data_IF_995301912198
#
_entry.id   IF_995301912198
#
_cell.length_a   1.000
_cell.length_b   1.000
_cell.length_c   1.000
_cell.angle_alpha   90.00
_cell.angle_beta   90.00
_cell.angle_gamma   90.00
#
_symmetry.space_group_name_H-M   'P 1'
#
loop_
_entity.id
_entity.type
_entity.pdbx_description
1 polymer ?
#
# COMPACT_ATOMS: atom_id res chain seq x y z
N UNK A 1 7.64 -3.20 20.91
CA UNK A 1 6.23 -2.28 20.71
C UNK A 1 6.62 -2.17 18.89
N UNK A 2 5.14 -2.71 18.45
CA UNK A 2 4.95 -2.39 16.93
C UNK A 2 5.83 -0.86 16.42
N UNK A 3 6.76 -0.75 15.59
CA UNK A 3 6.69 0.22 15.24
C UNK A 3 5.56 0.70 14.39
N UNK A 4 4.73 1.54 14.67
CA UNK A 4 3.33 1.52 13.82
C UNK A 4 3.81 2.88 12.63
N UNK A 5 3.54 1.90 11.52
CA UNK A 5 3.73 2.94 10.49
C UNK A 5 3.15 4.44 10.43
N UNK A 6 3.82 4.93 11.01
CA UNK A 6 3.29 6.86 10.93
C UNK A 6 2.52 7.07 9.12
N UNK A 7 3.35 6.83 8.41
CA UNK A 7 2.98 7.36 6.98
C UNK A 7 1.89 6.56 6.43
N UNK A 8 1.41 5.47 6.72
CA UNK A 8 0.37 4.32 6.46
C UNK A 8 -1.06 4.77 7.94
N UNK A 9 -0.75 5.05 8.64
CA UNK A 9 -1.74 6.46 9.58
C UNK A 9 -2.11 7.14 8.68
N UNK A 10 -0.78 8.15 8.23
CA UNK A 10 -1.76 9.42 7.62
C UNK A 10 -2.55 9.09 6.35
N UNK A 11 -2.13 8.22 5.64
CA UNK A 11 -2.88 7.90 4.60
C UNK A 11 -4.35 6.94 5.13
N UNK A 12 -4.36 6.83 6.38
CA UNK A 12 -5.81 6.56 6.75
C UNK A 12 -6.60 7.67 6.97
N UNK A 13 -5.79 8.49 8.25
CA UNK A 13 -6.73 9.57 8.29
C UNK A 13 -6.64 10.48 7.24
N UNK A 14 -6.09 10.62 5.80
CA UNK A 14 -6.77 11.06 4.54
C UNK A 14 -7.93 9.93 3.65
N UNK A 15 -7.87 9.18 3.81
CA UNK A 15 -8.94 8.15 3.62
C UNK A 15 -10.49 8.90 4.39
N UNK A 16 -9.72 9.03 5.46
CA UNK A 16 -11.05 9.55 6.24
C UNK A 16 -11.46 10.94 5.98
N UNK A 17 -10.65 12.05 5.12
CA UNK A 17 -10.99 13.12 4.72
C UNK A 17 -11.45 13.08 3.28
N UNK A 18 -11.21 11.93 2.65
CA UNK A 18 -11.50 11.56 1.12
C UNK A 18 -13.19 10.97 1.18
N UNK A 19 -13.81 10.27 2.31
CA UNK A 19 -14.71 9.87 2.77
C UNK A 19 -15.69 10.93 3.22
N UNK A 20 -15.31 11.85 3.76
CA UNK A 20 -16.51 13.15 4.15
C UNK A 20 -16.29 14.18 2.66
N UNK A 21 -15.23 13.79 1.89
CA UNK A 21 -15.82 14.79 0.77
C UNK A 21 -14.47 15.99 0.76
N UNK A 22 -14.23 16.08 1.99
CA UNK A 22 -13.07 17.01 2.12
C UNK A 22 -11.65 16.95 1.20
N UNK A 23 -11.38 15.85 0.67
CA UNK A 23 -10.56 15.51 -0.27
C UNK A 23 -11.03 15.13 -1.70
N UNK A 24 -10.83 16.11 -2.39
CA UNK A 24 -11.38 15.34 -3.45
C UNK A 24 -10.31 14.94 -5.03
N UNK A 25 -10.57 14.00 -5.00
CA UNK A 25 -9.90 13.33 -6.60
C UNK A 25 -10.75 12.78 -7.99
N UNK A 26 -10.83 13.69 -8.80
CA UNK A 26 -11.09 12.60 -9.97
C UNK A 26 -11.31 11.46 -9.63
N UNK A 27 -12.50 10.48 -10.17
CA UNK A 27 -12.96 9.23 -9.95
C UNK A 27 -11.54 8.20 -11.22
N UNK A 28 -11.70 9.15 -11.99
CA UNK A 28 -10.38 7.97 -13.46
C UNK A 28 -9.11 8.10 -12.48
N UNK A 29 -8.67 9.37 -11.94
CA UNK A 29 -7.29 9.53 -11.45
C UNK A 29 -7.42 8.35 -10.14
N UNK A 30 -8.60 8.37 -9.42
CA UNK A 30 -8.07 8.12 -7.92
C UNK A 30 -8.19 6.53 -8.41
N UNK A 31 -8.95 5.85 -9.64
CA UNK A 31 -8.57 4.25 -9.78
C UNK A 31 -7.18 4.10 -10.30
N UNK A 32 -6.63 4.65 -11.52
CA UNK A 32 -5.45 4.80 -11.42
C UNK A 32 -4.34 4.64 -10.79
N UNK A 33 -4.71 5.46 -9.82
CA UNK A 33 -3.67 5.75 -8.44
C UNK A 33 -3.58 4.08 -7.65
N UNK A 34 -5.23 3.88 -7.29
CA UNK A 34 -5.66 2.55 -6.38
C UNK A 34 -4.43 1.52 -6.80
N UNK A 35 -4.76 1.66 -8.34
CA UNK A 35 -4.48 0.12 -9.43
C UNK A 35 -2.84 0.29 -9.46
N UNK A 36 -2.29 1.43 -9.10
CA UNK A 36 -0.96 1.51 -9.26
C UNK A 36 -0.14 0.97 -7.60
N UNK A 37 -0.83 1.56 -6.60
CA UNK A 37 -0.70 1.14 -5.12
C UNK A 37 -0.79 -1.13 -5.41
N UNK A 38 -1.93 -1.06 -6.15
CA UNK A 38 -1.86 -2.72 -6.20
C UNK A 38 -0.80 -3.31 -6.73
N UNK A 39 -0.36 -2.89 -8.19
CA UNK A 39 0.51 -3.57 -9.14
C UNK A 39 1.86 -3.00 -8.18
N UNK A 40 2.19 -2.06 -7.60
CA UNK A 40 3.23 -2.18 -6.91
C UNK A 40 3.69 -2.83 -5.73
N UNK A 41 2.63 -3.24 -4.86
CA UNK A 41 2.25 -4.13 -3.91
C UNK A 41 2.83 -5.56 -4.29
N UNK A 42 2.07 -5.90 -5.59
CA UNK A 42 2.25 -7.27 -6.02
C UNK A 42 3.66 -7.86 -6.69
N UNK A 43 4.62 -6.13 -7.21
CA UNK A 43 5.88 -6.47 -7.18
C UNK A 43 7.07 -6.63 -6.59
N UNK A 44 6.77 -5.79 -5.07
CA UNK A 44 7.17 -5.94 -3.81
C UNK A 44 6.77 -7.55 -3.21
N UNK A 45 6.12 -7.92 -3.43
CA UNK A 45 5.62 -9.48 -3.30
C UNK A 45 6.26 -10.50 -4.02
N UNK A 46 6.58 -10.37 -5.13
CA UNK A 46 7.45 -11.39 -6.20
C UNK A 46 8.89 -10.68 -6.13
N UNK A 47 9.03 -9.53 -5.43
CA UNK A 47 10.69 -9.23 -5.19
C UNK A 47 11.07 -10.19 -3.75
N UNK A 48 10.12 -10.18 -2.63
CA UNK A 48 10.09 -11.05 -1.36
C UNK A 48 10.49 -12.05 -1.58
N UNK A 49 9.58 -12.88 -2.98
CA UNK A 49 9.85 -14.29 -2.43
C UNK A 49 11.09 -14.59 -3.65
N UNK A 50 11.81 -14.02 -4.49
CA UNK A 50 12.73 -13.82 -5.31
C UNK A 50 14.24 -13.66 -4.19
N UNK A 51 13.83 -12.65 -3.36
CA UNK A 51 14.87 -12.59 -2.25
C UNK A 51 15.05 -14.27 -1.46
N UNK A 52 14.00 -14.88 -0.64
CA UNK A 52 13.99 -15.77 -0.24
C UNK A 52 14.21 -16.71 -0.60
N UNK A 53 14.13 -16.64 -1.72
CA UNK A 53 14.82 -18.20 -2.80
C UNK A 53 16.24 -17.38 -3.05
N UNK A 54 16.96 -16.86 -3.04
CA UNK A 54 18.39 -16.60 -3.18
C UNK A 54 18.97 -16.55 -1.79
N UNK A 55 18.76 -16.54 -0.51
CA UNK A 55 19.94 -17.10 0.57
C UNK A 55 19.65 -18.64 0.95
N UNK A 56 20.78 -19.16 0.33
CA UNK A 56 20.86 -20.02 0.98
C UNK A 56 22.13 -20.81 1.63
N UNK A 57 21.51 -19.92 3.14
CA UNK A 57 23.02 -20.27 4.20
C UNK A 57 23.91 -21.36 4.07
N UNK A 58 24.03 -22.34 3.49
CA UNK A 58 24.69 -23.67 3.34
C UNK A 58 24.98 -23.57 2.03
N UNK A 59 25.42 -22.14 1.21
CA UNK A 59 26.56 -22.08 -0.10
C UNK A 59 27.53 -21.97 0.46
N UNK A 60 27.66 -21.16 1.68
CA UNK A 60 28.89 -20.36 1.99
C UNK A 60 30.19 -21.69 2.36
N UNK A 61 29.85 -23.00 3.15
CA UNK A 61 30.51 -23.93 3.09
C UNK A 61 29.91 -24.51 4.85
N UNK A 62 30.95 -25.50 5.01
CA UNK A 62 31.05 -25.82 6.29
C UNK A 62 32.02 -25.63 7.15
N UNK A 63 32.66 -24.62 7.16
CA UNK A 63 33.60 -23.70 7.93
C UNK A 63 32.42 -22.96 9.12
N UNK A 64 32.53 -22.91 10.18
CA UNK A 64 31.81 -22.26 11.19
C UNK A 64 31.43 -20.44 10.70
N UNK A 65 32.95 -20.27 10.39
CA UNK A 65 32.71 -18.42 9.58
C UNK A 65 32.18 -18.92 8.24
N UNK A 66 31.53 -19.62 7.43
CA UNK A 66 30.63 -19.44 6.72
C UNK A 66 29.38 -19.68 6.73
N UNK A 67 29.32 -20.63 8.07
CA UNK A 67 28.07 -20.79 8.58
C UNK A 67 27.36 -19.87 9.37
N UNK A 68 28.09 -18.96 10.05
CA UNK A 68 27.75 -17.75 10.93
C UNK A 68 27.66 -16.53 9.73
N UNK A 69 28.42 -16.32 8.16
CA UNK A 69 28.08 -15.85 7.42
C UNK A 69 26.86 -15.78 6.66
N UNK A 70 26.13 -17.01 6.47
CA UNK A 70 25.50 -17.43 5.68
C UNK A 70 23.66 -17.08 6.61
N UNK A 71 24.09 -17.11 8.12
CA UNK A 71 22.63 -17.06 8.71
C UNK A 71 22.75 -15.32 8.64
N UNK A 72 23.86 -14.84 8.84
CA UNK A 72 23.85 -13.34 8.79
C UNK A 72 23.22 -12.69 7.99
N UNK A 73 23.54 -13.31 6.39
CA UNK A 73 22.76 -12.91 4.96
C UNK A 73 21.18 -12.94 5.42
N UNK A 74 20.86 -14.69 6.03
CA UNK A 74 19.41 -14.92 6.12
C UNK A 74 18.67 -13.81 7.17
N UNK A 75 19.36 -13.62 8.07
CA UNK A 75 18.83 -12.42 9.22
C UNK A 75 18.37 -10.99 8.10
N UNK A 76 19.55 -10.86 7.47
CA UNK A 76 19.50 -9.39 6.56
C UNK A 76 18.04 -9.55 5.42
N UNK A 77 18.13 -10.65 4.84
CA UNK A 77 16.50 -10.82 4.36
C UNK A 77 15.66 -11.28 4.83
N UNK A 78 15.66 -12.40 5.59
CA UNK A 78 14.42 -12.93 6.24
C UNK A 78 13.92 -12.47 7.61
N UNK A 79 14.80 -11.66 8.14
CA UNK A 79 14.47 -11.02 9.96
C UNK A 79 12.89 -11.08 9.78
N UNK A 80 12.53 -11.73 11.43
CA UNK A 80 10.94 -11.01 11.49
C UNK A 80 10.95 -9.81 11.94
N UNK A 81 9.50 -9.18 12.07
CA UNK A 81 9.15 -7.50 12.40
C UNK A 81 10.15 -7.27 13.27
N UNK A 82 10.22 -5.71 12.71
CA UNK A 82 11.49 -4.87 13.50
C UNK A 82 12.89 -5.15 13.61
N UNK A 83 13.04 -6.59 12.68
CA UNK A 83 14.34 -6.80 12.25
C UNK A 83 15.06 -5.47 11.36
N UNK A 84 14.45 -4.95 11.08
CA UNK A 84 14.81 -3.82 9.29
C UNK A 84 15.64 -5.02 8.27
N UNK A 85 14.99 -6.00 8.23
CA UNK A 85 15.23 -7.05 7.20
C UNK A 85 14.77 -6.59 5.88
N UNK A 86 14.88 -7.19 4.93
CA UNK A 86 14.33 -6.94 3.45
C UNK A 86 12.81 -6.62 3.56
N UNK A 87 12.74 -8.22 3.94
CA UNK A 87 11.26 -8.83 4.27
C UNK A 87 10.41 -7.47 5.01
N UNK A 88 10.82 -7.61 6.35
CA UNK A 88 9.89 -6.13 7.35
C UNK A 88 10.20 -5.31 6.65
N UNK A 89 11.25 -4.33 5.92
CA UNK A 89 11.43 -3.19 4.86
C UNK A 89 9.99 -2.96 3.81
N UNK A 90 9.86 -4.48 3.25
CA UNK A 90 8.49 -4.53 2.29
C UNK A 90 7.35 -4.52 3.09
N UNK A 91 7.11 -5.24 4.04
CA UNK A 91 6.10 -5.73 4.95
C UNK A 91 5.60 -3.83 4.91
N UNK A 92 6.56 -3.33 5.94
CA UNK A 92 6.43 -1.82 6.19
C UNK A 92 5.52 -0.97 4.55
N UNK A 93 6.30 -1.02 4.04
CA UNK A 93 5.91 -0.57 2.89
C UNK A 93 4.90 -1.06 2.14
N UNK A 94 4.46 -1.96 2.03
CA UNK A 94 3.26 -3.10 1.74
C UNK A 94 1.76 -2.20 2.17
N UNK A 95 2.15 -1.90 3.93
CA UNK A 95 1.14 -1.56 4.46
C UNK A 95 0.71 0.14 3.99
N UNK A 96 1.89 0.59 3.88
CA UNK A 96 1.58 2.25 3.31
C UNK A 96 1.29 2.30 2.10
N UNK A 97 1.18 1.29 0.94
CA UNK A 97 0.41 1.26 -0.24
C UNK A 97 -0.87 0.58 -0.07
N UNK A 98 -1.19 -0.03 1.11
CA UNK A 98 -2.55 -0.61 1.47
C UNK A 98 -3.45 0.70 1.69
N UNK A 99 -2.74 1.60 2.84
CA UNK A 99 -3.38 2.81 3.00
C UNK A 99 -3.80 3.89 1.99
N UNK A 100 -2.66 4.11 1.47
CA UNK A 100 -2.75 4.85 0.26
C UNK A 100 -3.81 4.03 -0.67
N UNK A 101 -3.79 3.29 -1.25
CA UNK A 101 -4.94 2.60 -2.18
C UNK A 101 -6.56 3.01 -1.39
N UNK A 102 -7.09 2.47 -0.68
CA UNK A 102 -7.65 2.95 0.57
C UNK A 102 -7.85 4.20 0.42
N UNK A 103 -7.15 4.91 0.46
CA UNK A 103 -7.57 6.49 0.33
C UNK A 103 -8.14 7.17 -1.26
N UNK A 104 -7.52 6.50 -1.72
CA UNK A 104 -7.70 6.72 -3.56
C UNK A 104 -9.36 6.41 -3.44
N UNK A 105 -9.39 4.80 -3.08
CA UNK A 105 -10.54 4.53 -3.66
C UNK A 105 -11.92 5.09 -3.25
N UNK A 106 -11.76 5.67 -1.61
CA UNK A 106 -12.69 6.26 -0.71
C UNK A 106 -12.82 7.70 -1.42
N UNK A 107 -11.56 8.34 -1.77
CA UNK A 107 -11.61 9.51 -2.51
C UNK A 107 -12.61 9.50 -4.02
N UNK A 108 -12.46 8.60 -4.81
CA UNK A 108 -13.09 7.98 -5.82
C UNK A 108 -14.54 7.62 -6.11
N UNK A 109 -15.03 6.76 -5.07
CA UNK A 109 -16.34 7.12 -4.51
C UNK A 109 -16.53 8.31 -4.35
N UNK A 110 -16.29 8.86 -3.40
CA UNK A 110 -16.97 10.09 -2.53
C UNK A 110 -17.21 10.97 -4.08
N UNK A 111 -16.26 11.60 -4.73
CA UNK A 111 -16.34 11.98 -5.99
C UNK A 111 -17.58 11.83 -6.91
N UNK A 112 -17.67 10.55 -6.74
CA UNK A 112 -18.99 9.79 -8.07
C UNK A 112 -20.41 10.03 -7.40
N UNK A 113 -19.94 10.12 -5.75
CA UNK A 113 -21.50 10.39 -5.38
C UNK A 113 -21.93 11.41 -5.54
N UNK A 114 -20.86 12.40 -5.37
CA UNK A 114 -21.07 13.86 -5.19
C UNK A 114 -21.60 14.34 -6.78
N UNK A 115 -21.00 13.89 -8.12
CA UNK A 115 -21.08 14.00 -9.23
C UNK A 115 -22.78 13.46 -9.74
N UNK A 116 -23.06 12.09 -9.12
CA UNK A 116 -24.39 11.40 -10.18
C UNK A 116 -25.56 12.55 -8.73
N UNK A 117 -25.15 13.09 -7.89
CA UNK A 117 -25.99 13.94 -6.67
C UNK A 117 -26.37 15.23 -7.30
N UNK A 118 -25.32 15.81 -7.86
CA UNK A 118 -25.63 16.87 -8.51
C UNK A 118 -26.23 16.52 -9.88
N UNK A 119 -25.75 16.14 -10.92
CA UNK A 119 -26.92 15.80 -12.20
C UNK A 119 -27.98 15.54 -11.83
N UNK A 120 -28.42 14.41 -10.74
CA UNK A 120 -30.26 14.38 -10.37
C UNK A 120 -30.66 15.83 -9.46
N UNK A 121 -30.17 16.45 -9.02
CA UNK A 121 -30.50 17.77 -8.73
C UNK A 121 -30.73 18.63 -9.51
N UNK A 122 -29.57 18.70 -10.60
CA UNK A 122 -29.91 19.67 -11.59
C UNK A 122 -30.87 19.29 -13.12
N UNK A 123 -30.92 18.10 -12.94
CA UNK A 123 -32.71 17.14 -13.62
C UNK A 123 -33.50 17.28 -13.54
N UNK A 124 -33.78 17.72 -12.05
CA UNK A 124 -34.81 17.53 -11.18
C UNK A 124 -34.96 19.25 -11.06
N UNK A 125 -34.26 20.42 -11.49
CA UNK A 125 -34.43 21.86 -11.49
C UNK A 125 -35.15 22.17 -13.22
N UNK A 126 -34.59 21.54 -13.73
CA UNK A 126 -34.91 21.54 -15.41
C UNK A 126 -36.23 21.28 -15.18
N UNK A 127 -36.91 19.87 -15.24
CA UNK A 127 -37.90 19.40 -15.11
C UNK A 127 -39.04 20.27 -14.47
N UNK A 128 -38.38 21.57 -13.39
CA UNK A 128 -39.44 22.60 -13.01
C UNK A 128 -39.71 23.54 -13.53
N UNK A 129 -38.77 23.68 -14.85
CA UNK A 129 -38.75 25.31 -15.25
C UNK A 129 -39.61 24.93 -17.04
N UNK A 130 -40.04 24.14 -17.36
CA UNK A 130 -40.66 23.43 -18.46
C UNK A 130 -42.43 22.98 -17.82
#
# INVERSE_FOLDING_TARGET
MADTNETAKEFQRLAGEAAAGTLIIEYDAAERCAKWCDDYSAQLTSLSQRAKAMVFAESFGDLRSATTLGEKFATLAQGGPGSGSYTDAITKHQEILTAMADMYRKAGAAYKACDEATQLAVKQQTNKLD
#
